data_IF_627774996022
#
_entry.id   IF_627774996022
#
_cell.length_a   1.000
_cell.length_b   1.000
_cell.length_c   1.000
_cell.angle_alpha   90.00
_cell.angle_beta   90.00
_cell.angle_gamma   90.00
#
_symmetry.space_group_name_H-M   'P 1'
#
loop_
_entity.id
_entity.type
_entity.pdbx_description
1 polymer ?
#
# COMPACT_ATOMS: atom_id res chain seq x y z
N UNK A 1 8.11 64.02 6.15
CA UNK A 1 7.09 63.24 5.23
C UNK A 1 7.71 61.58 4.83
N UNK A 2 8.31 61.13 5.51
CA UNK A 2 7.23 60.00 5.97
C UNK A 2 6.53 58.93 5.29
N UNK A 3 6.69 58.04 5.03
CA UNK A 3 5.40 57.03 4.40
C UNK A 3 5.80 56.69 3.34
N UNK A 4 6.56 55.53 2.73
CA UNK A 4 6.41 54.36 1.98
C UNK A 4 7.12 53.02 2.96
N UNK A 5 8.04 53.12 3.76
CA UNK A 5 8.63 51.85 4.18
C UNK A 5 7.10 51.09 4.95
N UNK A 6 6.51 50.58 4.40
CA UNK A 6 5.53 49.05 5.12
C UNK A 6 5.08 48.62 3.25
N UNK A 7 5.62 48.08 2.65
CA UNK A 7 4.84 46.90 1.87
C UNK A 7 5.63 45.29 1.95
N UNK A 8 6.57 44.82 2.67
CA UNK A 8 7.33 43.84 2.41
C UNK A 8 6.97 43.24 3.95
N UNK A 9 5.90 42.77 4.06
CA UNK A 9 5.75 42.22 5.32
C UNK A 9 4.08 41.79 5.51
N UNK A 10 3.86 41.37 4.46
CA UNK A 10 2.31 40.61 4.19
C UNK A 10 1.94 38.94 3.14
N UNK A 11 2.82 38.57 3.19
CA UNK A 11 2.71 37.25 2.17
C UNK A 11 3.26 36.54 2.66
N UNK A 12 2.88 35.58 4.25
CA UNK A 12 3.93 34.76 4.68
C UNK A 12 2.68 33.89 5.93
N UNK A 13 1.10 34.14 5.92
CA UNK A 13 0.43 33.14 6.14
C UNK A 13 -0.41 32.92 5.29
N UNK A 14 -0.16 31.89 4.44
CA UNK A 14 -1.02 30.62 4.29
C UNK A 14 -0.71 29.51 4.14
N UNK A 15 -0.25 29.46 5.32
CA UNK A 15 -0.10 27.84 5.78
C UNK A 15 -1.00 27.02 5.60
N UNK A 16 -1.09 26.54 4.97
CA UNK A 16 -2.79 25.35 4.19
C UNK A 16 -2.53 24.10 5.33
N UNK A 17 -3.37 24.19 5.84
CA UNK A 17 -3.04 22.80 7.21
C UNK A 17 -3.03 21.87 6.42
N UNK A 18 -1.34 21.41 6.28
CA UNK A 18 -1.40 20.44 5.30
C UNK A 18 -1.49 19.12 6.73
N UNK A 19 -2.48 18.05 6.31
CA UNK A 19 -2.86 17.35 6.97
C UNK A 19 -2.10 16.09 6.92
N UNK A 20 -0.78 16.16 7.01
CA UNK A 20 -0.10 15.45 6.78
C UNK A 20 -0.02 14.18 8.30
N UNK A 21 0.46 12.97 7.48
CA UNK A 21 0.01 11.92 8.83
C UNK A 21 1.41 11.74 9.73
N UNK A 22 0.81 12.15 10.99
CA UNK A 22 1.85 12.42 11.70
C UNK A 22 3.08 10.80 12.13
N UNK A 23 2.29 9.74 11.15
CA UNK A 23 3.68 8.83 11.39
C UNK A 23 2.93 7.72 9.86
N UNK A 24 3.59 7.63 8.93
CA UNK A 24 2.74 6.57 8.13
C UNK A 24 3.27 5.16 8.61
N UNK A 25 2.48 4.30 7.90
CA UNK A 25 2.62 2.66 8.15
C UNK A 25 3.79 2.37 7.67
N UNK A 26 4.34 1.71 8.30
CA UNK A 26 6.17 0.54 8.22
C UNK A 26 5.43 0.52 6.96
N UNK A 27 6.75 0.64 6.00
CA UNK A 27 7.47 0.34 4.51
C UNK A 27 7.08 1.36 3.57
N UNK A 28 6.77 2.86 4.17
CA UNK A 28 6.22 3.85 3.71
C UNK A 28 7.97 4.17 2.65
N UNK A 29 7.83 4.67 1.62
CA UNK A 29 8.85 4.84 0.78
C UNK A 29 10.03 3.85 0.54
N UNK A 30 9.96 3.05 0.59
CA UNK A 30 10.60 1.84 0.61
C UNK A 30 10.62 0.86 -0.47
N UNK A 31 12.14 0.89 -1.17
CA UNK A 31 12.33 0.33 -2.74
C UNK A 31 11.61 -0.58 -2.67
N UNK A 32 11.91 -1.52 -3.65
CA UNK A 32 11.41 -2.93 -4.23
C UNK A 32 11.84 -4.14 -3.29
N UNK A 33 13.51 -3.93 -3.42
CA UNK A 33 14.31 -3.97 -2.60
C UNK A 33 14.36 -3.97 -1.39
N UNK A 34 14.04 -3.32 -0.78
CA UNK A 34 13.77 -3.11 0.52
C UNK A 34 12.60 -3.46 1.46
N UNK A 35 11.83 -3.11 0.70
CA UNK A 35 9.80 -3.93 1.32
C UNK A 35 10.43 -5.80 1.20
N UNK A 36 10.91 -6.09 0.14
CA UNK A 36 11.32 -7.70 0.43
C UNK A 36 12.40 -8.09 1.28
N UNK A 37 13.54 -7.03 1.35
CA UNK A 37 14.55 -7.55 2.80
C UNK A 37 14.11 -7.75 3.95
N UNK A 38 13.12 -5.95 4.02
CA UNK A 38 12.94 -5.70 5.69
C UNK A 38 11.79 -6.38 5.92
N UNK A 39 10.93 -6.93 5.11
CA UNK A 39 9.44 -7.60 5.40
C UNK A 39 10.00 -9.06 6.62
N UNK A 40 9.23 -8.98 7.41
CA UNK A 40 9.49 -10.55 8.19
C UNK A 40 8.70 -11.27 7.71
N UNK A 41 7.69 -11.06 6.69
CA UNK A 41 6.34 -12.60 6.53
C UNK A 41 6.46 -11.80 4.87
N UNK A 42 6.20 -12.54 3.83
CA UNK A 42 5.97 -12.23 2.56
C UNK A 42 4.84 -13.57 2.41
N UNK A 43 4.03 -13.64 1.84
CA UNK A 43 2.43 -14.71 1.54
C UNK A 43 1.63 -14.18 0.41
N UNK A 44 1.15 -15.13 0.32
CA UNK A 44 -0.02 -14.87 -0.94
C UNK A 44 -1.59 -15.00 0.18
N UNK A 45 -2.14 -14.78 0.14
CA UNK A 45 -3.49 -14.37 0.31
C UNK A 45 -4.72 -14.56 -0.66
N UNK A 46 -5.87 -14.75 0.10
CA UNK A 46 -7.22 -14.83 -0.47
C UNK A 46 -8.12 -14.52 0.12
N UNK A 47 -8.91 -13.19 0.25
CA UNK A 47 -10.12 -13.05 0.84
C UNK A 47 -11.22 -14.21 1.32
N UNK A 48 -10.78 -14.24 3.15
CA UNK A 48 -12.07 -15.71 3.32
C UNK A 48 -13.09 -14.43 3.51
N UNK A 49 -13.77 -13.46 4.27
CA UNK A 49 -14.21 -12.46 4.71
C UNK A 49 -14.18 -10.88 4.50
N UNK A 50 -15.50 -10.41 3.92
CA UNK A 50 -15.55 -8.80 4.07
C UNK A 50 -16.89 -8.41 5.38
N UNK A 51 -16.63 -7.73 6.26
CA UNK A 51 -17.75 -7.09 7.17
C UNK A 51 -17.39 -5.58 6.96
N UNK A 52 -18.34 -5.01 5.96
CA UNK A 52 -18.75 -3.47 5.92
C UNK A 52 -19.54 -2.83 7.38
N UNK A 53 -18.87 -2.10 7.60
CA UNK A 53 -19.04 -0.90 8.96
C UNK A 53 -18.93 0.22 8.25
N UNK A 54 -19.21 1.36 9.36
CA UNK A 54 -18.95 2.71 9.77
C UNK A 54 -18.04 2.65 11.15
N UNK A 55 -16.87 2.96 10.68
CA UNK A 55 -16.34 3.88 10.06
C UNK A 55 -15.27 2.89 8.72
N UNK A 56 -15.21 1.55 8.76
CA UNK A 56 -14.01 0.75 8.56
C UNK A 56 -14.59 -0.67 7.70
N UNK A 57 -14.05 -0.80 6.94
CA UNK A 57 -14.41 -2.24 6.24
C UNK A 57 -13.36 -3.19 6.61
N UNK A 58 -13.76 -4.25 6.91
CA UNK A 58 -12.79 -6.10 7.78
C UNK A 58 -12.76 -6.13 6.61
N UNK A 59 -11.28 -6.81 6.38
CA UNK A 59 -10.61 -7.88 5.43
C UNK A 59 -10.41 -9.01 6.44
N UNK A 60 -11.04 -9.93 5.73
CA UNK A 60 -10.28 -11.42 6.83
C UNK A 60 -9.87 -11.81 5.95
N UNK A 61 -8.34 -12.44 5.53
CA UNK A 61 -7.45 -12.80 4.94
C UNK A 61 -7.16 -13.86 4.96
N UNK A 62 -7.07 -14.81 3.99
CA UNK A 62 -6.84 -16.41 4.50
C UNK A 62 -5.63 -16.50 3.56
N UNK A 63 -4.16 -17.00 4.60
CA UNK A 63 -3.11 -17.62 3.97
C UNK A 63 -3.29 -18.96 3.02
N UNK A 64 -2.86 -18.78 1.68
CA UNK A 64 -3.01 -19.73 0.92
C UNK A 64 -1.25 -20.30 0.72
N UNK A 65 -0.21 -19.53 0.79
CA UNK A 65 1.06 -19.96 0.40
C UNK A 65 1.91 -18.56 1.59
N UNK A 66 3.01 -19.24 1.75
CA UNK A 66 4.05 -18.50 2.39
C UNK A 66 5.48 -18.80 1.61
N UNK A 67 5.76 -17.52 1.37
CA UNK A 67 6.90 -17.02 0.45
C UNK A 67 8.27 -16.63 1.40
N UNK A 68 8.35 -16.26 2.40
CA UNK A 68 9.55 -15.93 3.37
C UNK A 68 8.26 -16.14 4.88
N UNK A 69 9.33 -16.61 6.44
CA UNK A 69 8.98 -16.49 7.54
C UNK A 69 7.94 -16.81 8.42
N UNK A 70 7.54 -16.98 9.08
CA UNK A 70 6.69 -17.89 9.68
C UNK A 70 5.54 -16.82 10.29
N UNK A 71 4.70 -16.68 9.08
CA UNK A 71 3.57 -15.61 9.20
C UNK A 71 1.94 -16.62 9.96
N UNK A 72 1.03 -16.03 10.71
CA UNK A 72 -0.28 -16.09 10.81
C UNK A 72 -0.98 -16.74 10.13
N UNK A 73 -1.54 -17.82 9.98
CA UNK A 73 -2.62 -18.31 9.23
C UNK A 73 -3.86 -17.37 8.59
N UNK A 74 -3.97 -16.40 9.33
CA UNK A 74 -5.09 -15.79 8.88
C UNK A 74 -4.99 -14.34 9.62
N UNK A 75 -4.97 -12.97 8.27
CA UNK A 75 -4.92 -11.65 8.84
C UNK A 75 -6.06 -10.40 8.93
N UNK A 76 -5.96 -9.85 9.69
CA UNK A 76 -7.39 -8.95 9.79
C UNK A 76 -6.91 -7.42 9.29
N UNK A 77 -7.58 -6.72 8.27
CA UNK A 77 -6.87 -5.89 7.31
C UNK A 77 -7.97 -4.85 7.35
N UNK A 78 -7.90 -3.63 8.00
CA UNK A 78 -8.73 -2.59 7.48
C UNK A 78 -8.25 -1.61 6.89
N UNK A 79 -9.68 -1.71 5.77
CA UNK A 79 -9.91 -0.53 4.60
C UNK A 79 -10.07 0.78 4.72
N UNK A 80 -10.93 1.44 4.01
CA UNK A 80 -11.46 2.63 4.10
C UNK A 80 -12.55 2.72 2.66
N UNK A 81 -12.30 2.58 1.70
CA UNK A 81 -13.14 2.43 0.53
C UNK A 81 -13.55 1.13 0.29
N UNK A 82 -15.04 1.07 -0.11
CA UNK A 82 -15.63 -0.42 -0.82
C UNK A 82 -14.90 -0.58 -2.01
N UNK A 83 -15.17 0.46 -2.80
CA UNK A 83 -14.10 0.29 -4.37
C UNK A 83 -13.47 -0.58 -4.83
N UNK A 84 -13.60 -1.81 -5.06
CA UNK A 84 -12.10 -2.32 -5.09
C UNK A 84 -11.20 -1.98 -6.32
N UNK A 85 -9.95 -1.53 -6.55
CA UNK A 85 -9.27 -1.71 -7.17
C UNK A 85 -7.91 -2.89 -7.28
N UNK A 86 -8.42 -3.07 -8.98
CA UNK A 86 -8.17 -4.44 -9.52
C UNK A 86 -6.90 -4.20 -10.50
N UNK A 87 -6.48 -3.16 -11.04
CA UNK A 87 -5.02 -2.44 -11.71
C UNK A 87 -4.27 -3.69 -11.21
N UNK A 88 -3.70 -4.29 -12.09
CA UNK A 88 -2.02 -5.30 -12.24
C UNK A 88 -0.89 -5.00 -12.76
N UNK A 89 -0.82 -3.63 -13.69
CA UNK A 89 -0.30 -3.06 -14.42
C UNK A 89 0.50 -3.85 -15.80
N UNK A 90 -0.65 -4.79 -16.35
CA UNK A 90 -0.20 -6.26 -17.26
C UNK A 90 0.53 -6.98 -16.61
N UNK A 91 -0.11 -7.57 -15.43
CA UNK A 91 0.86 -8.05 -14.42
C UNK A 91 2.03 -8.33 -14.19
N UNK A 92 2.43 -6.91 -13.65
CA UNK A 92 3.71 -5.90 -13.60
C UNK A 92 4.70 -5.93 -14.66
N UNK A 93 4.18 -6.13 -15.61
CA UNK A 93 4.96 -5.39 -16.95
C UNK A 93 5.17 -4.37 -17.32
N UNK A 94 4.10 -3.49 -16.69
CA UNK A 94 4.43 -1.87 -17.48
C UNK A 94 5.64 -1.03 -16.55
N UNK A 95 6.50 -0.36 -17.44
CA UNK A 95 7.53 0.52 -16.57
C UNK A 95 6.87 1.13 -15.25
N UNK A 96 5.75 1.98 -15.38
CA UNK A 96 5.10 2.73 -14.23
C UNK A 96 5.58 2.09 -12.81
N UNK A 97 4.85 0.76 -13.25
CA UNK A 97 4.77 0.00 -12.09
C UNK A 97 6.59 -0.23 -11.00
N UNK A 98 7.62 -0.34 -11.82
CA UNK A 98 8.59 -0.20 -11.64
C UNK A 98 9.34 0.80 -11.12
N UNK A 99 9.36 2.08 -12.24
CA UNK A 99 10.09 2.97 -11.99
C UNK A 99 9.61 4.25 -11.11
N UNK A 100 8.24 4.09 -10.83
CA UNK A 100 7.17 5.12 -9.39
C UNK A 100 6.78 4.05 -8.89
N UNK A 101 6.23 5.49 -7.67
CA UNK A 101 5.79 4.70 -6.35
C UNK A 101 4.29 3.88 -6.95
N UNK A 102 4.21 3.75 -7.75
CA UNK A 102 2.00 3.39 -8.46
C UNK A 102 2.61 1.55 -8.05
N UNK A 103 1.27 1.29 -7.64
CA UNK A 103 0.99 0.30 -7.10
C UNK A 103 -0.65 0.52 -7.33
N UNK A 104 -1.66 -0.95 -7.17
CA UNK A 104 -3.36 -0.75 -7.30
C UNK A 104 -3.90 -0.13 -6.50
N UNK A 105 -3.07 0.40 -5.03
CA UNK A 105 -3.61 0.93 -3.70
C UNK A 105 -3.48 2.33 -4.01
N UNK A 106 -4.58 3.09 -3.84
CA UNK A 106 -4.99 4.28 -4.02
C UNK A 106 -4.13 5.07 -2.45
N UNK A 107 -4.01 6.64 -2.18
CA UNK A 107 -3.54 7.02 -1.27
C UNK A 107 -4.37 7.87 -0.90
N UNK A 108 -5.73 7.44 -0.24
CA UNK A 108 -6.67 9.06 0.18
C UNK A 108 -5.86 9.73 1.50
N UNK A 109 -6.31 10.91 1.35
CA UNK A 109 -6.34 12.08 1.97
C UNK A 109 -6.41 11.63 3.21
N UNK A 110 -5.85 11.72 4.51
CA UNK A 110 -6.03 11.77 6.03
C UNK A 110 -6.23 10.12 6.40
N UNK A 111 -5.60 9.08 5.34
CA UNK A 111 -5.47 7.71 5.93
C UNK A 111 -4.10 8.02 6.23
N UNK A 112 -2.98 7.12 6.81
CA UNK A 112 -1.68 7.23 7.07
C UNK A 112 -1.19 6.06 6.35
N UNK A 113 -1.43 5.94 5.18
CA UNK A 113 -0.99 4.36 4.36
C UNK A 113 -2.20 4.32 3.07
N UNK A 114 -1.52 3.33 1.91
CA UNK A 114 -2.52 2.86 1.17
C UNK A 114 -3.51 2.37 1.56
N UNK A 115 -4.67 2.59 0.71
CA UNK A 115 -6.17 2.19 1.25
C UNK A 115 -6.19 0.39 0.46
N UNK A 116 -5.56 -0.94 0.75
CA UNK A 116 -5.35 -2.02 0.09
C UNK A 116 -6.89 -2.33 0.09
N UNK A 117 -7.29 -2.82 -0.91
CA UNK A 117 -8.64 -3.02 -1.17
C UNK A 117 -8.49 -4.71 -1.63
N UNK A 118 -9.97 -5.88 -1.06
CA UNK A 118 -9.56 -6.68 -1.39
C UNK A 118 -11.06 -7.89 -1.66
N UNK A 119 -10.81 -8.37 -2.88
CA UNK A 119 -12.24 -9.09 -3.32
C UNK A 119 -12.03 -10.57 -3.37
N UNK A 120 -13.06 -11.14 -3.42
CA UNK A 120 -13.15 -12.69 -3.82
C UNK A 120 -12.94 -13.29 -5.09
N UNK A 121 -12.10 -13.93 -5.00
CA UNK A 121 -11.50 -14.69 -6.22
C UNK A 121 -10.37 -14.20 -6.66
N UNK A 122 -9.43 -13.27 -6.18
CA UNK A 122 -8.20 -13.12 -6.49
C UNK A 122 -7.56 -13.46 -5.26
N UNK A 123 -5.71 -13.50 -5.88
CA UNK A 123 -4.85 -13.64 -4.62
C UNK A 123 -4.15 -12.64 -4.61
N UNK A 124 -3.39 -12.26 -3.67
CA UNK A 124 -2.82 -11.20 -3.29
C UNK A 124 -1.20 -11.48 -2.78
N UNK A 125 -0.14 -11.28 -3.49
CA UNK A 125 0.95 -11.10 -2.72
C UNK A 125 1.25 -10.17 -1.94
N UNK A 126 1.00 -10.32 -0.33
CA UNK A 126 0.92 -9.77 0.45
C UNK A 126 1.62 -9.61 1.83
N UNK A 127 2.05 -8.42 2.05
CA UNK A 127 3.61 -7.97 2.86
C UNK A 127 2.82 -7.60 4.13
N UNK A 128 2.38 -8.11 5.25
CA UNK A 128 1.92 -8.07 6.42
C UNK A 128 2.14 -7.06 7.09
N UNK A 129 3.73 -7.05 7.51
CA UNK A 129 4.15 -6.28 8.64
C UNK A 129 4.56 -5.03 8.05
N UNK A 130 4.56 -4.47 6.36
CA UNK A 130 4.98 -3.76 5.29
C UNK A 130 4.27 -3.10 5.26
N UNK A 131 2.42 -2.86 5.20
CA UNK A 131 1.55 -2.38 4.57
C UNK A 131 1.43 -1.00 4.28
N UNK A 132 2.26 0.16 4.72
CA UNK A 132 2.92 1.62 4.39
C UNK A 132 3.03 1.44 2.79
N UNK A 133 3.37 0.29 2.24
CA UNK A 133 4.30 0.60 1.33
C UNK A 133 3.01 0.22 -0.11
N UNK A 134 2.73 1.06 -1.08
CA UNK A 134 1.78 0.47 -2.10
C UNK A 134 1.75 -0.66 -2.80
N UNK A 135 2.88 -1.27 -3.34
CA UNK A 135 2.90 -2.65 -3.54
C UNK A 135 3.06 -4.03 -2.53
N UNK A 136 2.40 -3.50 -1.24
CA UNK A 136 2.64 -4.52 -0.17
C UNK A 136 1.41 -5.44 -0.26
N UNK A 137 0.43 -5.13 -1.36
CA UNK A 137 -1.05 -6.67 -1.57
C UNK A 137 -1.48 -6.14 -3.27
N UNK A 138 -0.49 -6.44 -3.69
CA UNK A 138 -0.65 -6.50 -5.26
C UNK A 138 -1.47 -7.85 -5.65
N UNK A 139 -2.32 -7.81 -6.49
CA UNK A 139 -2.95 -8.65 -7.45
C UNK A 139 -1.87 -9.88 -8.02
N UNK A 140 -2.10 -11.06 -7.82
CA UNK A 140 -0.95 -12.01 -8.94
C UNK A 140 -2.41 -12.73 -9.58
N UNK A 141 -2.00 -12.49 -10.83
CA UNK A 141 -2.81 -13.41 -11.35
C UNK A 141 -2.57 -14.80 -12.07
N UNK A 142 -0.93 -14.75 -12.22
CA UNK A 142 -0.69 -16.12 -12.71
C UNK A 142 1.00 -16.08 -11.77
N UNK A 143 1.54 -17.38 -12.70
CA UNK A 143 3.22 -17.90 -11.87
C UNK A 143 3.99 -17.27 -12.58
N UNK A 144 3.86 -16.37 -13.53
CA UNK A 144 4.70 -15.92 -14.72
C UNK A 144 4.38 -14.01 -14.32
N UNK A 145 3.82 -13.70 -13.22
CA UNK A 145 3.60 -12.48 -12.64
C UNK A 145 4.99 -11.72 -12.36
N UNK A 146 5.53 -10.78 -13.31
CA UNK A 146 6.67 -10.52 -12.49
C UNK A 146 7.30 -9.68 -11.75
N UNK A 147 6.16 -9.13 -10.84
CA UNK A 147 6.26 -8.79 -9.13
C UNK A 147 6.58 -10.19 -8.47
N UNK A 148 5.26 -11.22 -8.89
CA UNK A 148 5.82 -12.21 -7.58
C UNK A 148 7.49 -12.89 -8.32
N UNK A 149 7.99 -12.92 -9.46
CA UNK A 149 8.87 -13.44 -9.49
C UNK A 149 9.74 -12.72 -9.06
N UNK A 150 9.98 -11.94 -9.65
CA UNK A 150 10.93 -10.67 -8.61
C UNK A 150 11.29 -11.09 -7.36
N UNK A 151 10.30 -11.08 -6.18
CA UNK A 151 10.06 -11.41 -5.28
C UNK A 151 10.63 -12.71 -5.06
N UNK A 152 9.89 -13.96 -5.62
CA UNK A 152 10.23 -14.78 -5.04
C UNK A 152 11.87 -15.30 -5.09
N UNK A 153 12.80 -14.30 -6.44
CA UNK A 153 14.19 -14.80 -6.74
C UNK A 153 15.00 -14.14 -6.04
N UNK A 154 14.21 -13.07 -4.73
CA UNK A 154 14.99 -12.19 -4.13
C UNK A 154 15.28 -12.92 -2.80
N UNK A 155 14.03 -13.50 -2.20
CA UNK A 155 14.00 -14.59 -1.41
C UNK A 155 15.27 -15.53 -1.35
N UNK A 156 15.01 -16.18 -2.53
CA UNK A 156 16.18 -17.42 -2.13
C UNK A 156 17.77 -16.99 -2.37
#
# INVERSE_FOLDING_TARGET
>A
MSNFKLLSFLFLVFVGDALACSVPKPGYGYSLEDLIDKSDNIVIVELSKKKVGEPFIVYDLKVIEVLKGEPATEFEFFGHTEKHESATYTDHNDAVFWFTQAGRSEWPCCICGPDHTFEKGFKYLFFPDLLGATKSAEIINSEDDLWLNFVVNRIK
#
